data_IF_065329823830
#
_entry.id   IF_065329823830
#
_cell.length_a   1.000
_cell.length_b   1.000
_cell.length_c   1.000
_cell.angle_alpha   90.00
_cell.angle_beta   90.00
_cell.angle_gamma   90.00
#
_symmetry.space_group_name_H-M   'P 1'
#
loop_
_entity.id
_entity.type
_entity.pdbx_description
1 polymer ?
#
# COMPACT_ATOMS: atom_id res chain seq x y z
N UNK A 1 -11.10 73.57 13.98
CA UNK A 1 -11.26 72.30 14.10
C UNK A 1 -10.87 71.37 14.97
N UNK A 2 -10.94 70.34 15.04
CA UNK A 2 -11.58 69.51 16.02
C UNK A 2 -10.25 69.39 16.82
N UNK A 3 -10.43 68.94 18.41
CA UNK A 3 -9.96 68.32 19.56
C UNK A 3 -9.73 67.28 19.45
N UNK A 4 -8.80 66.64 20.34
CA UNK A 4 -8.45 65.43 21.05
C UNK A 4 -7.10 64.44 20.62
N UNK A 5 -6.12 64.51 21.29
CA UNK A 5 -5.27 63.36 21.98
C UNK A 5 -4.95 62.04 21.65
N UNK A 6 -3.54 61.95 21.93
CA UNK A 6 -2.70 61.24 22.92
C UNK A 6 -2.65 59.86 22.41
N UNK A 7 -1.37 59.45 23.29
CA UNK A 7 -0.53 57.55 22.68
C UNK A 7 -0.34 57.69 21.65
N UNK A 8 0.63 56.82 20.83
CA UNK A 8 0.58 55.74 21.63
C UNK A 8 2.82 55.81 21.78
N UNK A 9 3.12 55.22 22.71
CA UNK A 9 4.34 54.51 23.27
C UNK A 9 4.43 52.95 22.58
N UNK A 10 5.48 52.62 22.91
CA UNK A 10 5.85 50.86 22.22
C UNK A 10 5.59 50.71 20.93
N UNK A 11 6.75 50.56 20.58
CA UNK A 11 7.12 49.13 19.29
C UNK A 11 8.25 48.92 19.78
N UNK A 12 8.80 48.58 20.40
CA UNK A 12 9.64 47.61 20.78
C UNK A 12 8.92 46.13 20.81
N UNK A 13 8.82 45.78 19.05
CA UNK A 13 8.52 44.73 18.74
C UNK A 13 10.04 43.95 18.40
N UNK A 14 10.13 43.37 19.15
CA UNK A 14 11.32 42.28 18.84
C UNK A 14 11.27 41.71 17.82
N UNK A 15 11.73 41.54 16.43
CA UNK A 15 11.86 40.46 15.17
C UNK A 15 12.12 39.43 16.31
N UNK A 16 11.68 38.81 16.75
CA UNK A 16 11.67 37.17 17.21
C UNK A 16 11.33 36.60 15.28
N UNK A 17 12.25 36.41 15.07
CA UNK A 17 12.47 35.46 13.46
C UNK A 17 12.06 34.11 14.77
N UNK A 18 11.00 33.60 14.84
CA UNK A 18 10.27 32.46 15.32
C UNK A 18 10.48 31.58 13.85
N UNK A 19 11.93 30.79 13.48
CA UNK A 19 12.30 29.90 12.69
C UNK A 19 11.20 28.58 13.35
N UNK A 20 9.86 28.90 13.49
CA UNK A 20 9.37 27.45 13.76
C UNK A 20 9.71 26.75 11.92
N UNK A 21 10.11 26.04 11.95
CA UNK A 21 10.59 24.94 10.95
C UNK A 21 9.49 24.13 11.55
N UNK A 22 8.36 24.00 11.46
CA UNK A 22 6.91 23.23 11.61
C UNK A 22 7.26 21.81 10.75
N UNK A 23 8.13 20.95 10.95
CA UNK A 23 8.06 19.66 10.67
C UNK A 23 6.77 19.17 10.65
N UNK A 24 5.81 19.46 10.76
CA UNK A 24 3.95 19.05 10.64
C UNK A 24 3.97 18.06 9.16
N UNK A 25 5.24 17.58 8.59
CA UNK A 25 4.81 16.24 7.91
C UNK A 25 3.40 15.28 9.17
N UNK A 26 2.47 15.43 7.77
CA UNK A 26 1.34 14.95 8.37
C UNK A 26 1.83 13.34 8.94
N UNK A 27 1.61 13.06 10.02
CA UNK A 27 1.50 12.01 10.66
C UNK A 27 0.92 10.53 9.70
N UNK A 28 1.35 10.32 8.85
CA UNK A 28 0.59 8.74 8.32
C UNK A 28 -0.29 8.00 9.25
N UNK A 29 -1.18 7.74 9.44
CA UNK A 29 -2.12 7.26 9.93
C UNK A 29 -1.49 5.63 10.23
N UNK A 30 -1.39 5.29 10.98
CA UNK A 30 -0.90 3.64 11.38
C UNK A 30 -1.66 2.60 11.00
N UNK A 31 -1.55 1.76 9.81
CA UNK A 31 -2.21 1.08 9.12
C UNK A 31 -2.72 -0.32 10.37
N UNK A 32 -3.56 -0.31 10.05
CA UNK A 32 -4.68 -1.36 11.32
C UNK A 32 -4.80 -2.27 10.12
N UNK A 33 -4.85 -3.72 10.38
CA UNK A 33 -5.00 -5.24 10.10
C UNK A 33 -6.61 -5.32 10.03
N UNK A 34 -7.36 -5.45 9.05
CA UNK A 34 -9.13 -5.38 9.02
C UNK A 34 -9.66 -6.90 8.33
N UNK A 35 -8.84 -7.90 9.50
CA UNK A 35 -9.24 -9.81 9.59
C UNK A 35 -9.03 -9.87 8.45
N UNK A 36 -8.89 -11.17 8.08
CA UNK A 36 -8.60 -12.42 7.14
C UNK A 36 -10.18 -12.89 6.27
N UNK A 37 -10.41 -12.68 5.10
CA UNK A 37 -11.70 -12.06 4.48
C UNK A 37 -12.03 -13.34 3.61
N UNK A 38 -10.30 -14.38 3.71
CA UNK A 38 -10.62 -16.00 3.53
C UNK A 38 -10.98 -16.67 4.30
N UNK A 39 -10.55 -16.41 5.88
CA UNK A 39 -11.12 -17.20 6.45
C UNK A 39 -12.80 -17.78 7.63
N UNK A 40 -13.28 -18.85 7.20
CA UNK A 40 -14.40 -19.06 7.65
C UNK A 40 -14.68 -18.32 9.00
N UNK A 41 -13.81 -18.23 10.06
CA UNK A 41 -14.16 -17.89 11.36
C UNK A 41 -14.19 -16.20 11.29
N UNK A 42 -13.79 -15.63 10.16
CA UNK A 42 -13.70 -14.10 10.20
C UNK A 42 -15.03 -13.15 9.81
N UNK A 43 -15.21 -12.63 10.56
CA UNK A 43 -17.02 -12.01 10.63
C UNK A 43 -16.90 -10.95 9.04
N UNK A 44 -16.13 -10.97 8.63
CA UNK A 44 -16.28 -10.34 7.23
C UNK A 44 -15.92 -11.63 5.89
N UNK A 45 -15.90 -13.12 6.30
CA UNK A 45 -15.73 -14.22 5.77
C UNK A 45 -16.64 -14.06 4.45
N UNK A 46 -16.19 -14.49 2.99
CA UNK A 46 -16.63 -14.15 1.88
C UNK A 46 -17.17 -16.07 1.52
N UNK A 47 -18.17 -16.82 1.77
CA UNK A 47 -18.57 -17.40 1.28
C UNK A 47 -18.40 -18.28 -0.19
N UNK A 48 -18.22 -16.90 -1.13
CA UNK A 48 -18.05 -17.75 -2.19
C UNK A 48 -16.41 -17.49 -2.85
N UNK A 49 -15.87 -17.06 -1.98
CA UNK A 49 -14.23 -16.67 -1.92
C UNK A 49 -14.13 -15.16 -1.92
N UNK A 50 -13.17 -14.80 -1.55
CA UNK A 50 -12.51 -13.21 -1.75
C UNK A 50 -11.40 -13.42 -1.93
N UNK A 51 -10.72 -13.04 -3.14
CA UNK A 51 -9.43 -13.18 -3.73
C UNK A 51 -9.28 -12.01 -5.35
N UNK A 52 -9.27 -10.90 -4.69
CA UNK A 52 -9.57 -9.79 -5.87
C UNK A 52 -8.18 -10.04 -6.50
N UNK A 53 -7.14 -10.37 -5.84
CA UNK A 53 -5.68 -10.20 -6.67
C UNK A 53 -5.00 -11.50 -7.36
N UNK A 54 -6.30 -12.57 -7.11
CA UNK A 54 -5.93 -13.68 -7.96
C UNK A 54 -5.76 -13.53 -9.14
N UNK A 55 -4.72 -14.17 -10.21
CA UNK A 55 -3.72 -14.21 -11.20
C UNK A 55 -2.90 -14.06 -11.14
N UNK A 56 -2.14 -14.36 -12.67
CA UNK A 56 -0.81 -13.97 -13.23
C UNK A 56 -0.69 -12.34 -13.39
N UNK A 57 0.40 -12.08 -12.48
CA UNK A 57 0.88 -10.90 -12.60
C UNK A 57 2.77 -10.23 -12.57
N UNK A 58 3.22 -9.79 -13.74
CA UNK A 58 4.40 -9.18 -13.98
C UNK A 58 4.71 -8.00 -13.63
N UNK A 59 5.70 -7.68 -12.88
CA UNK A 59 6.29 -7.02 -12.38
C UNK A 59 6.77 -5.76 -12.82
N UNK A 60 6.15 -4.60 -13.20
CA UNK A 60 6.44 -3.27 -14.00
C UNK A 60 7.94 -2.91 -14.19
N UNK A 61 8.72 -2.88 -13.10
CA UNK A 61 9.89 -2.17 -13.06
C UNK A 61 10.99 -3.36 -13.10
N UNK A 62 10.59 -4.67 -13.25
CA UNK A 62 11.69 -5.70 -13.92
C UNK A 62 10.64 -7.31 -14.47
N UNK A 63 10.64 -6.68 -14.94
CA UNK A 63 9.53 -7.79 -15.90
C UNK A 63 9.74 -8.99 -16.20
N UNK A 64 11.34 -9.68 -16.02
CA UNK A 64 11.28 -10.91 -16.24
C UNK A 64 10.94 -11.85 -14.40
N UNK A 65 10.60 -11.03 -13.80
CA UNK A 65 9.63 -11.64 -12.41
C UNK A 65 7.95 -11.47 -12.95
N UNK A 66 7.58 -12.08 -11.61
CA UNK A 66 6.34 -11.49 -11.09
C UNK A 66 5.87 -12.38 -10.15
N UNK A 67 4.29 -12.32 -9.65
CA UNK A 67 3.81 -13.30 -8.98
C UNK A 67 2.54 -14.16 -9.60
N UNK A 68 2.20 -15.38 -9.20
CA UNK A 68 1.01 -15.87 -9.61
C UNK A 68 0.37 -16.31 -7.62
N UNK A 69 -0.74 -15.62 -8.02
CA UNK A 69 -1.58 -15.30 -6.74
C UNK A 69 -3.12 -16.65 -6.97
N UNK A 70 -2.99 -17.37 -6.00
CA UNK A 70 -3.37 -18.64 -7.01
C UNK A 70 -4.98 -18.92 -5.82
N UNK A 71 -6.25 -19.72 -6.86
CA UNK A 71 -7.07 -19.73 -5.91
C UNK A 71 -7.46 -20.19 -4.81
N UNK A 72 -6.33 -21.20 -4.03
CA UNK A 72 -6.09 -21.75 -2.95
C UNK A 72 -5.12 -21.24 -1.84
N UNK A 73 -5.10 -19.36 -2.08
CA UNK A 73 -4.20 -18.73 -1.32
C UNK A 73 -3.06 -19.26 -1.27
N UNK A 74 -2.32 -19.88 -2.40
CA UNK A 74 -0.94 -19.47 -2.39
C UNK A 74 -0.40 -18.65 -3.14
N UNK A 75 0.82 -18.10 -3.40
CA UNK A 75 1.68 -17.09 -3.99
C UNK A 75 2.93 -18.26 -4.47
N UNK A 76 3.06 -17.90 -5.73
CA UNK A 76 4.04 -18.16 -6.28
C UNK A 76 5.22 -17.37 -7.17
N UNK A 77 6.45 -17.47 -7.04
CA UNK A 77 7.16 -16.67 -7.92
C UNK A 77 7.26 -17.16 -9.17
N UNK A 78 6.92 -16.15 -10.28
CA UNK A 78 6.82 -16.18 -11.96
C UNK A 78 8.25 -16.00 -12.63
N UNK A 79 8.41 -16.67 -13.47
CA UNK A 79 9.69 -16.21 -14.38
C UNK A 79 9.14 -15.81 -15.57
N UNK A 80 9.72 -14.65 -16.17
CA UNK A 80 9.17 -14.45 -17.55
C UNK A 80 10.02 -14.64 -18.56
N UNK A 81 9.89 -14.99 -19.82
CA UNK A 81 11.10 -15.51 -20.76
C UNK A 81 11.02 -14.19 -21.92
N UNK A 82 12.03 -14.15 -22.85
CA UNK A 82 11.82 -13.12 -23.87
C UNK A 82 10.89 -13.64 -25.20
N UNK A 83 10.85 -15.20 -25.06
CA UNK A 83 9.55 -15.22 -26.15
C UNK A 83 8.51 -14.96 -26.16
N UNK A 84 8.02 -14.61 -24.63
CA UNK A 84 6.15 -14.47 -24.15
C UNK A 84 5.94 -15.50 -23.30
N UNK A 85 6.91 -16.64 -23.47
CA UNK A 85 6.26 -17.43 -22.01
C UNK A 85 6.83 -17.67 -20.54
N UNK A 86 6.18 -18.04 -19.88
CA UNK A 86 5.99 -17.68 -18.56
C UNK A 86 5.90 -19.11 -17.24
N UNK A 87 7.12 -19.25 -16.69
CA UNK A 87 7.46 -20.25 -15.64
C UNK A 87 6.59 -19.82 -14.55
N UNK A 88 5.71 -20.60 -13.85
CA UNK A 88 5.26 -20.63 -12.38
C UNK A 88 6.47 -21.50 -11.48
N UNK A 89 7.17 -20.99 -10.44
CA UNK A 89 7.84 -21.43 -9.62
C UNK A 89 7.32 -22.20 -8.55
N UNK A 90 8.19 -22.86 -7.69
CA UNK A 90 8.08 -23.34 -6.58
C UNK A 90 7.18 -22.37 -5.63
N UNK A 91 6.18 -22.68 -4.89
CA UNK A 91 5.55 -22.18 -3.68
C UNK A 91 6.40 -21.66 -3.09
N UNK A 92 5.98 -19.87 -2.79
CA UNK A 92 6.67 -19.34 -2.47
C UNK A 92 5.97 -18.68 -0.63
N UNK A 93 4.53 -18.80 -0.44
CA UNK A 93 3.85 -18.72 0.16
C UNK A 93 3.06 -20.16 0.07
N UNK A 94 2.80 -20.36 1.08
CA UNK A 94 1.18 -21.63 1.26
C UNK A 94 -0.32 -21.42 2.09
N UNK A 95 0.20 -20.11 2.27
CA UNK A 95 -1.59 -19.24 2.51
C UNK A 95 -1.54 -17.93 3.39
N UNK A 96 -1.48 -16.83 2.44
CA UNK A 96 -1.73 -15.76 1.97
C UNK A 96 -3.28 -15.13 3.19
N UNK A 97 -2.98 -14.26 3.81
CA UNK A 97 -4.74 -13.94 4.51
C UNK A 97 -5.10 -12.24 3.66
N UNK A 98 -5.83 -11.91 3.27
CA UNK A 98 -6.15 -10.99 2.55
C UNK A 98 -7.94 -10.30 3.10
N UNK A 99 -7.71 -8.62 3.17
CA UNK A 99 -8.63 -8.49 3.35
C UNK A 99 -9.01 -7.35 2.08
N UNK A 100 -9.96 -6.30 2.34
CA UNK A 100 -10.60 -5.07 1.24
C UNK A 100 -9.22 -4.27 1.19
N UNK A 101 -8.25 -4.32 2.01
CA UNK A 101 -7.36 -3.19 1.49
C UNK A 101 -6.09 -3.77 1.62
N UNK A 102 -5.80 -4.55 1.84
CA UNK A 102 -4.26 -5.24 2.22
C UNK A 102 -4.30 -6.83 2.34
N UNK A 103 -3.45 -7.12 1.67
CA UNK A 103 -2.77 -9.04 2.04
C UNK A 103 -1.20 -9.07 2.78
N UNK A 104 -1.12 -10.08 3.62
CA UNK A 104 -0.11 -10.04 4.30
C UNK A 104 0.17 -11.90 4.22
N UNK A 105 1.73 -12.15 4.30
CA UNK A 105 2.36 -13.46 4.56
C UNK A 105 2.28 -13.76 6.20
N UNK A 106 2.53 -12.91 6.81
CA UNK A 106 2.78 -13.02 8.49
C UNK A 106 2.45 -11.71 9.40
N UNK A 107 2.29 -11.79 10.45
CA UNK A 107 1.80 -9.91 11.09
C UNK A 107 2.72 -9.08 10.84
N UNK A 108 4.04 -9.75 10.51
CA UNK A 108 4.97 -8.63 10.24
C UNK A 108 5.07 -8.13 8.38
N UNK A 109 4.55 -9.01 7.89
CA UNK A 109 5.13 -8.94 6.05
C UNK A 109 3.52 -8.57 5.66
N UNK A 110 3.14 -7.32 5.80
CA UNK A 110 1.87 -6.29 5.41
C UNK A 110 1.88 -5.46 3.86
N UNK A 111 1.39 -6.05 3.00
CA UNK A 111 1.15 -5.08 1.90
C UNK A 111 -0.39 -4.58 1.65
N UNK A 112 -0.43 -3.37 1.79
CA UNK A 112 -1.59 -2.96 1.08
C UNK A 112 -2.15 -2.94 -0.75
N UNK A 113 -2.86 -3.30 -0.58
CA UNK A 113 -3.17 -3.42 -2.61
C UNK A 113 -4.26 -2.74 -3.09
N UNK A 114 -3.92 -1.81 -4.47
CA UNK A 114 -4.96 -1.57 -5.31
C UNK A 114 -4.92 -2.00 -6.47
N UNK A 115 -6.31 -1.99 -6.90
CA UNK A 115 -6.25 -2.84 -8.21
C UNK A 115 -7.19 -1.40 -9.81
N UNK A 116 -6.37 -1.12 -10.49
CA UNK A 116 -6.83 -0.47 -11.49
C UNK A 116 -6.48 -0.81 -12.85
N UNK A 117 -7.33 -0.70 -13.56
CA UNK A 117 -6.94 -0.96 -15.22
C UNK A 117 -6.09 -1.96 -15.34
N UNK A 118 -6.53 -3.27 -15.25
CA UNK A 118 -5.26 -4.51 -15.21
C UNK A 118 -4.01 -4.62 -14.89
N UNK A 119 -3.99 -3.77 -13.42
CA UNK A 119 -2.73 -3.41 -12.94
C UNK A 119 -2.89 -3.16 -11.44
N UNK A 120 -2.15 -4.24 -10.46
CA UNK A 120 -1.86 -4.37 -9.25
C UNK A 120 -1.19 -4.00 -9.00
N UNK A 121 -1.31 -3.07 -7.61
CA UNK A 121 -0.33 -1.81 -7.10
C UNK A 121 -0.09 -3.02 -5.67
N UNK A 122 0.78 -3.04 -5.08
CA UNK A 122 1.36 -3.15 -3.84
C UNK A 122 2.25 -2.47 -3.07
N UNK A 123 2.28 -2.32 -1.76
CA UNK A 123 2.86 -0.98 -0.76
C UNK A 123 2.97 -1.81 0.51
N UNK A 124 4.37 -2.38 0.81
CA UNK A 124 4.79 -2.93 1.99
C UNK A 124 4.23 -1.78 3.02
N UNK A 125 3.39 -2.40 3.79
CA UNK A 125 3.04 -1.68 5.24
C UNK A 125 4.15 -1.41 6.07
N UNK A 126 4.80 0.09 6.22
CA UNK A 126 6.04 0.26 7.51
C UNK A 126 7.04 0.34 6.92
N UNK A 127 7.20 0.54 5.58
CA UNK A 127 8.82 0.94 4.87
C UNK A 127 8.28 2.52 3.96
N UNK A 128 9.51 2.76 3.63
CA UNK A 128 9.48 4.18 3.00
C UNK A 128 9.50 4.29 1.59
N UNK A 129 9.21 2.59 1.10
CA UNK A 129 9.08 2.33 -0.19
C UNK A 129 7.76 2.94 -0.87
N UNK A 130 8.06 2.81 -2.43
CA UNK A 130 6.81 3.60 -3.04
C UNK A 130 6.09 2.22 -3.58
N UNK A 131 4.77 2.49 -4.04
CA UNK A 131 3.93 1.62 -4.72
C UNK A 131 4.79 1.14 -5.79
N UNK A 132 4.85 -0.53 -5.87
CA UNK A 132 5.01 -1.62 -6.93
C UNK A 132 4.15 -1.78 -7.80
N UNK A 133 3.77 -1.89 -8.99
CA UNK A 133 2.86 -2.04 -9.99
C UNK A 133 3.42 -3.32 -11.03
N UNK A 134 2.29 -3.98 -10.81
CA UNK A 134 2.04 -5.16 -11.70
C UNK A 134 1.76 -5.13 -13.00
N UNK A 135 1.13 -5.75 -14.10
CA UNK A 135 0.67 -5.72 -15.27
C UNK A 135 -0.30 -7.11 -15.46
N UNK A 136 -1.63 -7.67 -15.18
CA UNK A 136 -1.76 -8.52 -15.14
C UNK A 136 -1.71 -9.23 -16.77
N UNK A 137 -1.35 -10.75 -16.56
CA UNK A 137 -1.16 -11.60 -17.73
C UNK A 137 -2.47 -11.99 -17.82
N UNK A 138 -3.53 -12.02 -18.98
CA UNK A 138 -5.16 -12.42 -19.29
C UNK A 138 -4.05 -13.62 -20.08
N UNK A 139 -4.57 -14.84 -19.27
CA UNK A 139 -4.62 -16.24 -19.99
C UNK A 139 -5.74 -16.62 -21.25
#
# INVERSE_FOLDING_TARGET
>A
MKKFLYFIFICTLCVGFTACGGDDDPKEEEFVWNGDWNDPNDKNYKPEGYNPIQGVWQRDDYPEIGFYFSEDFKDYYVTFYSNGEYKIGAVFNDNYQINNTAFRYSPSRVFKWEIENNKLYTLPVGTYKEWVSYTKIDD
#
